data_IF_108049502348
#
_entry.id   IF_108049502348
#
_cell.length_a   1.000
_cell.length_b   1.000
_cell.length_c   1.000
_cell.angle_alpha   90.00
_cell.angle_beta   90.00
_cell.angle_gamma   90.00
#
_symmetry.space_group_name_H-M   'P 1'
#
loop_
_entity.id
_entity.type
_entity.pdbx_description
1 polymer ?
#
# COMPACT_ATOMS: atom_id res chain seq x y z
N UNK A 1 -24.14 10.72 -22.05
CA UNK A 1 -23.71 10.27 -20.79
C UNK A 1 -23.66 11.35 -19.70
N UNK A 2 -23.97 11.18 -17.98
CA UNK A 2 -24.48 12.05 -17.22
C UNK A 2 -23.26 12.37 -16.63
N UNK A 3 -23.04 13.44 -16.56
CA UNK A 3 -22.04 14.33 -16.11
C UNK A 3 -21.99 15.31 -14.39
N UNK A 4 -21.06 14.92 -13.79
CA UNK A 4 -21.45 16.21 -12.27
C UNK A 4 -20.71 17.39 -12.85
N UNK A 5 -21.06 18.30 -12.07
CA UNK A 5 -20.49 19.44 -12.11
C UNK A 5 -20.45 20.29 -10.89
N UNK A 6 -19.28 21.17 -10.50
CA UNK A 6 -19.14 21.51 -9.85
C UNK A 6 -18.24 22.77 -9.99
N UNK A 7 -18.20 24.09 -8.62
CA UNK A 7 -17.41 25.16 -9.67
C UNK A 7 -15.80 25.21 -9.99
N UNK A 8 -15.21 24.74 -9.79
CA UNK A 8 -13.49 24.23 -10.12
C UNK A 8 -13.55 23.32 -10.72
N UNK A 9 -14.41 22.82 -11.43
CA UNK A 9 -14.05 21.21 -12.53
C UNK A 9 -13.11 22.33 -13.70
N UNK A 10 -12.55 21.35 -14.02
CA UNK A 10 -11.37 21.96 -15.35
C UNK A 10 -10.61 20.15 -15.70
N UNK A 11 -10.90 20.23 -16.54
CA UNK A 11 -9.75 19.11 -16.93
C UNK A 11 -8.66 19.30 -16.81
N UNK A 12 -7.72 18.20 -15.93
CA UNK A 12 -6.58 18.45 -15.15
C UNK A 12 -5.76 18.72 -16.43
N UNK A 13 -4.86 19.73 -16.38
CA UNK A 13 -3.37 19.47 -16.59
C UNK A 13 -2.53 18.60 -16.09
N UNK A 14 -1.77 18.19 -16.97
CA UNK A 14 -0.76 17.35 -16.48
C UNK A 14 0.76 17.74 -15.87
N UNK A 15 0.97 18.14 -14.65
CA UNK A 15 2.05 18.73 -14.26
C UNK A 15 3.28 18.36 -14.40
N UNK A 16 4.17 18.66 -15.01
CA UNK A 16 5.55 18.39 -15.04
C UNK A 16 6.35 18.05 -13.65
N UNK A 17 6.46 16.55 -13.71
CA UNK A 17 6.66 15.56 -12.67
C UNK A 17 8.15 14.89 -13.15
N UNK A 18 9.21 14.62 -12.51
CA UNK A 18 10.20 13.53 -12.40
C UNK A 18 10.45 12.78 -11.17
N UNK A 19 10.97 11.52 -11.31
CA UNK A 19 11.12 10.88 -10.46
C UNK A 19 12.50 10.81 -10.40
N UNK A 20 13.36 11.03 -9.07
CA UNK A 20 14.45 11.04 -8.84
C UNK A 20 14.83 9.65 -8.00
N UNK A 21 15.64 8.60 -7.93
CA UNK A 21 15.29 7.18 -7.49
C UNK A 21 16.61 7.62 -6.26
N UNK A 22 15.74 7.48 -5.06
CA UNK A 22 16.87 7.20 -3.58
C UNK A 22 17.53 6.31 -3.29
N UNK A 23 17.12 5.03 -3.52
CA UNK A 23 17.51 3.36 -3.36
C UNK A 23 17.04 2.47 -3.87
N UNK A 24 17.92 1.42 -3.98
CA UNK A 24 17.87 0.23 -4.08
C UNK A 24 17.33 -0.76 -3.04
N UNK A 25 16.85 -1.37 -2.49
CA UNK A 25 16.63 -2.34 -1.69
C UNK A 25 16.48 -3.85 -2.11
N UNK A 26 17.34 -4.02 -1.41
CA UNK A 26 17.87 -5.64 -1.96
C UNK A 26 17.10 -6.52 -0.30
N UNK A 27 15.76 -6.71 -0.42
CA UNK A 27 15.34 -7.53 0.38
C UNK A 27 16.29 -8.67 1.37
N UNK A 28 16.86 -8.58 2.91
CA UNK A 28 17.91 -9.83 3.07
C UNK A 28 18.92 -9.93 2.31
N UNK A 29 19.23 -9.01 1.35
CA UNK A 29 20.71 -9.23 0.36
C UNK A 29 20.43 -10.22 -0.64
N UNK A 30 19.08 -10.29 -0.53
CA UNK A 30 19.08 -11.93 -1.94
C UNK A 30 18.83 -10.75 -3.46
N UNK A 31 19.68 -11.33 -4.36
CA UNK A 31 19.96 -10.57 -5.61
C UNK A 31 20.96 -9.58 -5.70
N UNK A 32 21.46 -8.96 -4.25
CA UNK A 32 22.36 -8.12 -4.29
C UNK A 32 23.89 -8.38 -5.17
N UNK A 33 24.54 -7.08 -5.75
CA UNK A 33 23.80 -6.25 -6.12
C UNK A 33 23.66 -6.70 -7.74
N UNK A 34 23.27 -7.17 -8.52
CA UNK A 34 23.32 -7.64 -9.44
C UNK A 34 21.52 -7.62 -10.31
N UNK A 35 20.98 -8.10 -9.70
CA UNK A 35 19.44 -7.98 -9.80
C UNK A 35 18.82 -6.90 -9.91
N UNK A 36 17.95 -6.93 -11.46
CA UNK A 36 17.53 -5.52 -11.20
C UNK A 36 15.84 -5.09 -10.85
N UNK A 37 15.86 -3.99 -10.40
CA UNK A 37 14.96 -3.66 -9.61
C UNK A 37 13.19 -3.45 -10.95
N UNK A 38 12.23 -4.28 -10.46
CA UNK A 38 10.84 -4.08 -11.31
C UNK A 38 10.07 -2.99 -10.59
N UNK A 39 9.96 -3.39 -9.10
CA UNK A 39 9.35 -2.85 -8.15
C UNK A 39 8.89 -1.39 -7.59
N UNK A 40 8.41 -0.42 -7.34
CA UNK A 40 8.58 0.98 -7.44
C UNK A 40 7.51 1.13 -6.04
N UNK A 41 8.49 2.07 -5.48
CA UNK A 41 8.00 2.68 -4.19
C UNK A 41 8.02 3.95 -4.32
N UNK A 42 6.88 5.28 -4.59
CA UNK A 42 7.39 5.76 -4.70
C UNK A 42 6.75 7.29 -3.41
N UNK A 43 7.82 7.80 -2.80
CA UNK A 43 7.36 9.18 -1.88
C UNK A 43 6.92 10.55 -3.05
N UNK A 44 5.90 10.83 -2.76
CA UNK A 44 5.34 12.36 -3.25
C UNK A 44 3.62 12.47 -3.95
N UNK A 45 3.87 13.54 -3.85
CA UNK A 45 1.80 13.81 -4.35
C UNK A 45 2.07 12.93 -5.53
N UNK A 46 0.63 12.39 -5.24
CA UNK A 46 0.35 10.96 -6.27
C UNK A 46 -0.44 11.42 -7.57
N UNK A 47 -0.54 12.74 -7.51
CA UNK A 47 -0.95 13.44 -9.33
C UNK A 47 -0.19 13.17 -10.01
N UNK A 48 0.74 14.14 -9.21
CA UNK A 48 2.21 14.25 -9.76
C UNK A 48 3.11 13.19 -10.53
N UNK A 49 3.42 12.64 -9.23
CA UNK A 49 3.67 10.90 -9.85
C UNK A 49 2.98 9.76 -10.66
N UNK A 50 1.49 9.70 -10.33
CA UNK A 50 1.11 9.24 -11.65
C UNK A 50 1.46 10.28 -13.14
N UNK A 51 1.29 11.57 -13.40
CA UNK A 51 2.05 12.15 -14.04
C UNK A 51 3.52 11.80 -14.33
N UNK A 52 4.05 11.63 -13.71
CA UNK A 52 5.60 11.12 -14.04
C UNK A 52 5.83 9.87 -14.57
N UNK A 53 4.89 8.66 -14.18
CA UNK A 53 4.23 7.15 -14.63
C UNK A 53 4.05 6.83 -16.22
N UNK A 54 3.05 8.39 -16.52
CA UNK A 54 2.42 8.25 -17.67
C UNK A 54 3.30 8.02 -19.12
N UNK A 55 5.24 8.41 -19.23
CA UNK A 55 5.91 7.81 -20.59
C UNK A 55 5.92 6.91 -20.22
N UNK A 56 5.91 5.74 -19.23
CA UNK A 56 6.00 4.19 -19.07
C UNK A 56 5.05 3.32 -19.07
N UNK A 57 3.91 3.61 -18.23
CA UNK A 57 3.08 3.00 -18.33
C UNK A 57 1.78 3.47 -18.53
N UNK A 58 1.63 4.56 -19.39
CA UNK A 58 -0.02 4.56 -19.74
C UNK A 58 -0.68 3.27 -20.60
N UNK A 59 -1.71 2.70 -20.21
CA UNK A 59 -2.02 1.74 -20.93
C UNK A 59 -1.54 0.28 -20.18
N UNK A 60 -0.85 0.19 -19.19
CA UNK A 60 0.09 -0.91 -18.89
C UNK A 60 -0.09 -1.59 -17.67
N UNK A 61 -1.22 -1.06 -16.76
CA UNK A 61 -0.97 -1.58 -15.28
C UNK A 61 -2.55 -2.52 -15.21
N UNK A 62 -2.21 -3.58 -14.93
CA UNK A 62 -3.34 -4.53 -15.07
C UNK A 62 -4.43 -4.65 -13.90
N UNK A 63 -4.21 -3.60 -12.83
CA UNK A 63 -5.18 -3.59 -11.39
C UNK A 63 -4.69 -2.73 -10.47
N UNK A 64 -5.89 -1.63 -10.44
CA UNK A 64 -5.27 -0.27 -9.38
C UNK A 64 -6.09 -0.82 -8.32
N UNK A 65 -5.86 -0.66 -7.44
CA UNK A 65 -6.47 -0.53 -6.13
C UNK A 65 -5.83 0.62 -5.24
N UNK A 66 -7.56 1.65 -4.82
CA UNK A 66 -6.97 3.02 -4.72
C UNK A 66 -8.25 3.12 -3.59
N UNK A 67 -7.41 3.78 -2.16
CA UNK A 67 -8.37 4.05 -0.93
C UNK A 67 -8.08 5.26 -0.81
N UNK A 68 -8.78 6.15 -1.29
CA UNK A 68 -8.58 7.77 -0.68
C UNK A 68 -8.57 8.12 0.28
N UNK A 69 -8.69 9.33 0.90
CA UNK A 69 -9.37 9.97 1.92
C UNK A 69 -10.84 9.61 1.42
N UNK A 70 -11.83 9.42 2.93
CA UNK A 70 -13.26 9.03 2.69
C UNK A 70 -13.98 10.43 2.83
N UNK A 71 -13.23 11.61 2.95
CA UNK A 71 -14.30 12.92 2.99
C UNK A 71 -14.84 12.98 4.53
N UNK A 72 -13.76 12.68 5.38
CA UNK A 72 -14.66 12.61 7.16
C UNK A 72 -14.31 13.72 7.50
N UNK A 73 -13.58 14.58 7.31
CA UNK A 73 -13.17 15.58 7.86
C UNK A 73 -12.81 15.54 9.06
N UNK A 74 -11.40 14.61 9.04
CA UNK A 74 -10.75 14.40 10.52
C UNK A 74 -9.05 14.35 9.89
N UNK A 75 -8.73 14.22 10.71
CA UNK A 75 -7.11 13.86 10.77
C UNK A 75 -6.66 12.39 11.78
N UNK A 76 -5.64 11.71 10.54
CA UNK A 76 -5.54 10.34 11.20
C UNK A 76 -3.98 10.63 11.71
N UNK A 77 -3.87 10.50 13.05
CA UNK A 77 -2.50 10.18 13.58
C UNK A 77 -2.07 9.05 13.26
N UNK A 78 -0.76 8.64 13.09
CA UNK A 78 -0.13 7.56 13.18
C UNK A 78 0.71 7.33 14.43
N UNK A 79 0.80 5.84 15.17
CA UNK A 79 1.44 5.86 16.25
C UNK A 79 3.00 5.48 16.01
N UNK A 80 3.70 6.65 16.62
CA UNK A 80 5.18 6.27 16.56
C UNK A 80 5.75 6.07 17.83
N UNK A 81 7.23 5.34 18.02
CA UNK A 81 7.36 4.89 19.70
C UNK A 81 7.33 3.56 19.34
N UNK A 82 7.59 3.11 20.72
CA UNK A 82 7.41 1.40 21.32
C UNK A 82 7.10 1.54 22.92
N UNK A 83 6.46 0.84 23.64
CA UNK A 83 6.09 0.10 24.91
C UNK A 83 5.13 0.82 25.76
N UNK A 84 3.91 1.79 24.89
CA UNK A 84 2.92 2.45 25.58
C UNK A 84 1.97 1.17 25.22
N UNK A 85 1.10 1.21 26.47
CA UNK A 85 -0.17 0.47 26.17
C UNK A 85 -1.25 0.67 25.02
N UNK A 86 -1.66 -0.53 24.24
CA UNK A 86 -2.76 -0.05 23.26
C UNK A 86 -4.33 0.16 23.80
N UNK A 87 -4.47 0.15 25.09
CA UNK A 87 -5.27 0.54 25.45
C UNK A 87 -5.38 1.35 26.41
N UNK A 88 -4.42 2.45 26.43
CA UNK A 88 -3.70 3.66 26.90
C UNK A 88 -3.99 5.03 25.62
N UNK A 89 -4.56 5.80 25.05
CA UNK A 89 -4.10 5.91 23.73
C UNK A 89 -3.73 7.58 24.63
N UNK A 90 -3.77 8.05 25.93
CA UNK A 90 -2.75 9.07 26.19
C UNK A 90 -1.50 8.66 26.54
N UNK A 91 -1.45 7.91 26.64
CA UNK A 91 0.86 7.46 26.51
C UNK A 91 1.31 7.23 25.15
N UNK A 92 0.42 7.43 23.90
CA UNK A 92 0.41 7.02 22.63
C UNK A 92 1.87 8.28 22.31
N UNK A 93 2.88 7.95 21.48
CA UNK A 93 3.41 8.97 20.87
C UNK A 93 3.18 8.93 19.09
N UNK A 94 2.51 10.30 19.03
CA UNK A 94 1.87 10.11 17.61
C UNK A 94 2.47 11.48 16.52
N UNK A 95 2.48 10.68 15.56
CA UNK A 95 2.99 11.68 14.38
C UNK A 95 1.78 11.75 13.39
N UNK A 96 2.40 12.96 12.41
CA UNK A 96 1.37 13.07 10.83
C UNK A 96 1.02 11.43 10.63
N UNK A 97 -0.06 11.41 10.46
CA UNK A 97 -0.62 10.03 9.17
C UNK A 97 -0.95 10.69 8.07
N UNK A 98 -2.23 10.95 7.88
CA UNK A 98 -2.72 11.31 6.78
C UNK A 98 -3.85 12.42 7.09
N UNK A 99 -4.01 13.22 6.11
CA UNK A 99 -4.94 14.29 6.42
C UNK A 99 -6.49 13.99 5.89
N UNK A 100 -7.56 14.03 6.18
CA UNK A 100 -8.69 14.04 5.07
C UNK A 100 -9.56 14.98 5.68
N UNK A 101 -9.15 16.47 5.48
CA UNK A 101 -9.86 17.41 6.17
C UNK A 101 -9.77 18.68 4.73
N UNK A 102 -10.94 19.14 4.13
CA UNK A 102 -11.14 19.42 2.92
C UNK A 102 -12.42 20.49 4.02
N UNK A 103 -11.47 21.74 2.89
CA UNK A 103 -13.14 23.28 3.17
C UNK A 103 -13.89 22.97 3.05
N UNK A 104 -14.48 22.22 1.64
CA UNK A 104 -15.68 21.91 1.30
C UNK A 104 -15.67 20.67 0.28
N UNK A 105 -17.13 20.13 0.18
CA UNK A 105 -16.87 19.14 -1.37
C UNK A 105 -16.04 19.02 -2.62
N UNK A 106 -16.39 20.37 -3.33
CA UNK A 106 -15.35 21.23 -4.44
C UNK A 106 -14.15 20.76 -4.38
N UNK A 107 -13.12 21.46 -2.92
CA UNK A 107 -12.12 20.99 -2.92
C UNK A 107 -11.53 19.35 -2.61
N UNK A 108 -12.33 18.93 -2.10
CA UNK A 108 -12.43 16.90 -2.19
C UNK A 108 -12.76 16.66 -3.84
N UNK A 109 -13.27 17.37 -4.44
CA UNK A 109 -13.57 16.88 -5.59
C UNK A 109 -12.76 16.82 -6.74
N UNK A 110 -11.78 18.00 -6.25
CA UNK A 110 -10.80 18.46 -7.35
C UNK A 110 -9.40 18.12 -6.67
N UNK A 111 -9.46 17.34 -5.45
CA UNK A 111 -8.40 16.49 -5.39
C UNK A 111 -8.76 14.86 -6.15
N UNK A 112 -9.85 14.46 -5.87
CA UNK A 112 -9.98 13.29 -6.62
C UNK A 112 -10.43 12.54 -7.62
N UNK A 113 -10.61 13.72 -8.16
CA UNK A 113 -11.30 13.73 -10.05
C UNK A 113 -9.98 13.80 -11.25
N UNK A 114 -8.70 14.73 -10.91
CA UNK A 114 -7.75 14.40 -11.86
C UNK A 114 -6.94 13.05 -11.67
N UNK A 115 -6.74 12.54 -10.19
CA UNK A 115 -6.30 11.31 -9.79
C UNK A 115 -6.66 10.33 -10.86
N UNK A 116 -8.57 10.27 -10.56
CA UNK A 116 -9.24 9.03 -11.13
C UNK A 116 -8.88 8.82 -12.90
N UNK A 117 -8.71 10.12 -13.20
CA UNK A 117 -8.41 10.25 -14.87
C UNK A 117 -7.13 9.97 -15.15
N UNK A 118 -6.00 9.82 -13.97
CA UNK A 118 -5.13 9.34 -14.69
C UNK A 118 -4.59 7.86 -14.21
N UNK A 119 -5.41 7.29 -12.85
CA UNK A 119 -5.54 6.21 -12.75
C UNK A 119 -6.37 5.33 -14.04
N UNK A 120 -7.32 6.23 -14.56
CA UNK A 120 -7.99 5.26 -15.82
C UNK A 120 -6.78 5.02 -17.38
N UNK A 121 -5.82 6.45 -17.18
CA UNK A 121 -5.12 6.12 -18.06
C UNK A 121 -3.75 5.22 -18.12
N UNK A 122 -3.56 4.92 -17.14
CA UNK A 122 -2.50 3.77 -16.30
C UNK A 122 -2.88 2.76 -16.67
N UNK A 123 -4.17 2.12 -16.76
CA UNK A 123 -4.96 1.12 -16.54
C UNK A 123 -4.49 0.48 -17.98
N UNK A 124 -4.33 -0.34 -18.60
CA UNK A 124 -4.01 -1.57 -19.35
C UNK A 124 -5.95 -1.91 -20.15
N UNK A 125 -5.86 -2.15 -21.17
CA UNK A 125 -7.35 -2.51 -21.74
C UNK A 125 -8.17 -3.23 -21.23
N UNK A 126 -7.33 -4.36 -20.33
CA UNK A 126 -7.82 -5.77 -19.91
C UNK A 126 -7.72 -5.25 -18.03
N UNK A 127 -7.73 -3.76 -17.97
CA UNK A 127 -7.34 -3.48 -16.54
C UNK A 127 -8.59 -3.56 -15.93
N UNK A 128 -8.41 -3.57 -14.61
CA UNK A 128 -9.56 -2.92 -13.72
C UNK A 128 -8.98 -1.88 -12.42
N UNK A 129 -10.14 -0.91 -12.12
CA UNK A 129 -9.90 -0.05 -10.79
C UNK A 129 -10.77 -0.51 -9.96
N UNK A 130 -10.39 -0.91 -8.43
CA UNK A 130 -11.22 -0.75 -7.41
C UNK A 130 -10.70 0.68 -6.07
N UNK A 131 -12.46 1.24 -6.46
CA UNK A 131 -12.27 2.26 -5.84
C UNK A 131 -12.91 1.94 -4.45
N UNK A 132 -12.14 1.63 -3.49
CA UNK A 132 -12.70 2.00 -1.94
C UNK A 132 -13.12 3.04 -1.18
N UNK A 133 -14.14 3.13 -1.03
CA UNK A 133 -14.82 4.49 -0.18
C UNK A 133 -15.58 4.03 0.81
N UNK A 134 -16.18 5.10 1.93
CA UNK A 134 -17.81 4.74 2.54
C UNK A 134 -18.84 5.96 2.03
N UNK A 135 -19.92 5.81 2.83
CA UNK A 135 -21.11 6.60 2.22
C UNK A 135 -20.79 8.19 2.16
N UNK A 136 -19.75 8.43 2.95
CA UNK A 136 -19.72 9.93 2.56
C UNK A 136 -19.19 10.55 1.32
N UNK A 137 -18.73 9.45 0.79
CA UNK A 137 -18.14 10.13 -0.73
C UNK A 137 -18.25 9.18 -2.01
N UNK A 138 -18.64 7.77 -1.87
CA UNK A 138 -18.62 6.76 -2.96
C UNK A 138 -19.88 7.06 -3.93
N UNK A 139 -20.92 8.04 -3.58
CA UNK A 139 -22.09 8.30 -4.46
C UNK A 139 -21.65 9.62 -5.38
N UNK A 140 -20.45 10.40 -5.21
CA UNK A 140 -20.05 11.32 -5.74
C UNK A 140 -18.89 10.70 -6.59
N UNK A 141 -17.73 9.93 -6.22
CA UNK A 141 -16.83 9.00 -7.19
C UNK A 141 -17.72 8.00 -8.17
N UNK A 142 -18.92 7.59 -7.89
CA UNK A 142 -19.26 6.94 -8.29
C UNK A 142 -19.82 7.45 -9.82
N UNK A 143 -20.56 8.58 -9.90
CA UNK A 143 -20.65 9.54 -10.74
C UNK A 143 -19.18 10.18 -11.21
N UNK A 144 -18.14 10.58 -11.01
CA UNK A 144 -17.06 10.82 -11.50
C UNK A 144 -16.80 9.56 -12.40
N UNK A 145 -16.52 8.30 -12.31
CA UNK A 145 -16.17 6.91 -12.77
C UNK A 145 -16.81 6.73 -14.19
N UNK A 146 -18.14 6.89 -13.61
CA UNK A 146 -19.19 7.07 -14.64
C UNK A 146 -18.98 7.65 -15.90
N UNK A 147 -18.70 8.77 -15.62
CA UNK A 147 -17.98 10.44 -16.42
C UNK A 147 -16.62 9.81 -17.80
N UNK A 148 -15.91 9.27 -16.33
CA UNK A 148 -14.67 8.89 -17.03
C UNK A 148 -14.20 7.58 -17.66
N UNK A 149 -15.21 6.22 -17.15
CA UNK A 149 -14.88 5.43 -18.16
C UNK A 149 -15.99 4.89 -18.89
N UNK A 150 -17.32 5.80 -18.71
CA UNK A 150 -18.66 5.13 -18.98
C UNK A 150 -19.37 4.48 -18.04
N UNK A 151 -20.37 4.59 -17.68
CA UNK A 151 -21.43 4.28 -17.11
C UNK A 151 -22.08 2.54 -17.43
N UNK A 152 -21.65 2.29 -18.74
CA UNK A 152 -21.36 0.72 -18.96
C UNK A 152 -20.68 0.02 -18.60
N UNK A 153 -19.14 0.81 -17.86
CA UNK A 153 -18.02 0.18 -17.37
C UNK A 153 -18.05 -0.47 -16.06
N UNK A 154 -19.05 0.31 -15.10
CA UNK A 154 -18.91 -0.23 -14.02
C UNK A 154 -19.57 -1.78 -14.00
N UNK A 155 -18.35 -2.46 -13.58
CA UNK A 155 -18.62 -4.28 -13.54
C UNK A 155 -19.30 -4.57 -12.18
N UNK A 156 -19.10 -3.97 -11.15
CA UNK A 156 -19.86 -4.75 -9.61
C UNK A 156 -19.56 -2.95 -8.80
N UNK A 157 -20.39 -3.31 -7.82
CA UNK A 157 -20.21 -2.38 -6.36
C UNK A 157 -20.34 -3.69 -5.53
N UNK A 158 -19.16 -3.72 -4.38
CA UNK A 158 -18.76 -4.61 -3.59
C UNK A 158 -19.18 -3.89 -2.29
N UNK A 159 -19.74 -4.76 -1.67
CA UNK A 159 -20.36 -4.32 -0.08
C UNK A 159 -18.86 -4.88 0.97
N UNK A 160 -17.78 -4.39 1.49
CA UNK A 160 -17.14 -4.80 2.38
C UNK A 160 -17.88 -4.73 3.74
N UNK A 161 -18.42 -5.75 4.54
CA UNK A 161 -19.02 -5.79 5.86
C UNK A 161 -17.64 -6.26 6.92
N UNK A 162 -18.02 -5.54 7.71
CA UNK A 162 -17.27 -5.58 8.77
C UNK A 162 -17.92 -5.78 10.50
N UNK A 163 -17.81 -6.09 11.47
CA UNK A 163 -18.21 -6.42 12.59
C UNK A 163 -17.43 -5.81 13.57
N UNK A 164 -17.88 -4.50 14.58
CA UNK A 164 -17.21 -4.27 15.77
C UNK A 164 -18.26 -3.03 16.27
N UNK A 165 -17.47 -2.90 18.00
CA UNK A 165 -18.53 -1.81 18.52
C UNK A 165 -19.13 -0.22 17.71
N UNK A 166 -20.05 0.08 18.23
CA UNK A 166 -20.53 1.06 17.53
C UNK A 166 -20.80 1.93 18.52
N UNK A 167 -20.44 3.48 18.47
CA UNK A 167 -21.13 4.35 19.68
C UNK A 167 -22.84 4.81 19.19
N UNK A 168 -22.76 4.51 18.30
CA UNK A 168 -24.66 5.01 17.42
C UNK A 168 -25.41 4.46 18.41
N UNK A 169 -26.38 4.88 18.71
CA UNK A 169 -27.55 4.84 19.72
C UNK A 169 -28.83 5.23 18.66
N UNK A 170 -29.32 5.85 17.47
CA UNK A 170 -29.84 6.51 17.39
C UNK A 170 -30.32 6.34 16.00
N UNK A 171 -29.35 5.51 15.28
CA UNK A 171 -29.75 5.01 13.80
C UNK A 171 -29.05 3.27 13.77
N UNK A 172 -29.23 2.60 12.80
CA UNK A 172 -28.12 1.53 12.37
C UNK A 172 -26.84 1.22 12.05
N UNK A 173 -26.44 1.13 12.77
CA UNK A 173 -24.92 0.89 13.04
C UNK A 173 -24.06 0.77 11.56
N UNK A 174 -23.18 1.81 11.02
CA UNK A 174 -22.54 1.66 9.45
C UNK A 174 -21.43 0.64 10.29
N UNK A 175 -22.01 -0.48 9.10
CA UNK A 175 -20.81 -1.82 9.36
C UNK A 175 -20.30 -1.80 7.93
N UNK A 176 -20.40 -1.50 6.83
CA UNK A 176 -19.80 -1.67 5.85
C UNK A 176 -19.20 -0.39 4.66
N UNK A 177 -18.14 -0.51 3.93
CA UNK A 177 -17.69 0.63 3.44
C UNK A 177 -18.11 -0.17 1.84
N UNK A 178 -17.64 0.42 0.90
CA UNK A 178 -18.12 0.25 -0.33
C UNK A 178 -17.28 0.23 -1.50
N UNK A 179 -16.91 -0.53 -2.29
CA UNK A 179 -15.43 -0.55 -2.94
C UNK A 179 -16.54 -0.68 -4.82
N UNK A 180 -16.40 0.29 -5.50
CA UNK A 180 -16.56 0.36 -6.97
C UNK A 180 -15.53 -0.19 -8.12
N UNK A 181 -16.49 -1.37 -8.78
CA UNK A 181 -14.80 -1.52 -9.50
C UNK A 181 -15.52 -1.40 -11.22
N UNK A 182 -14.70 -0.77 -11.89
CA UNK A 182 -14.98 -0.36 -13.03
C UNK A 182 -13.31 -1.20 -13.97
N UNK A 183 -14.46 -1.42 -14.96
CA UNK A 183 -13.02 -1.50 -15.83
C UNK A 183 -12.87 -0.84 -16.70
N UNK A 184 -11.57 -1.22 -17.52
CA UNK A 184 -11.50 -0.31 -18.61
C UNK A 184 -11.72 -0.21 -20.17
N UNK A 185 -12.36 -1.72 -20.41
CA UNK A 185 -12.79 -2.02 -21.43
C UNK A 185 -13.83 -2.83 -21.35
N UNK A 186 -14.59 -3.74 -22.32
CA UNK A 186 -15.40 -4.66 -22.59
C UNK A 186 -14.34 -6.15 -22.03
N UNK A 187 -13.45 -6.18 -22.73
CA UNK A 187 -12.19 -7.30 -22.51
C UNK A 187 -11.72 -6.67 -20.60
N UNK A 188 -11.77 -7.54 -20.10
CA UNK A 188 -11.26 -7.73 -18.51
C UNK A 188 -10.19 -8.78 -18.04
N UNK A 189 -9.88 -9.08 -16.81
CA UNK A 189 -8.91 -10.39 -16.59
C UNK A 189 -10.15 -10.71 -15.38
N UNK A 190 -10.27 -11.65 -15.26
CA UNK A 190 -11.44 -12.01 -14.01
C UNK A 190 -11.06 -13.84 -13.31
N UNK A 191 -9.95 -14.02 -12.99
CA UNK A 191 -9.74 -15.38 -12.54
C UNK A 191 -10.50 -15.83 -11.32
N UNK A 192 -12.06 -15.95 -11.77
CA UNK A 192 -13.37 -16.78 -11.07
C UNK A 192 -12.89 -17.82 -10.46
N UNK A 193 -11.95 -18.58 -10.76
CA UNK A 193 -11.30 -20.20 -10.06
C UNK A 193 -10.51 -19.64 -8.90
N UNK A 194 -10.04 -18.85 -8.92
CA UNK A 194 -8.76 -18.11 -7.61
C UNK A 194 -9.58 -17.76 -6.70
N UNK A 195 -10.92 -17.02 -6.53
CA UNK A 195 -11.78 -16.20 -5.66
C UNK A 195 -13.00 -17.48 -5.20
N UNK A 196 -12.81 -18.52 -5.80
CA UNK A 196 -14.17 -19.25 -5.00
C UNK A 196 -13.96 -19.93 -3.93
N UNK A 197 -15.33 -20.13 -3.50
CA UNK A 197 -15.46 -20.21 -1.44
C UNK A 197 -15.89 -21.49 -1.61
N UNK A 198 -16.13 -22.32 -0.64
CA UNK A 198 -17.10 -23.74 -0.07
C UNK A 198 -18.34 -22.86 -0.33
N UNK A 199 -19.31 -23.94 -0.57
CA UNK A 199 -20.66 -23.79 0.09
C UNK A 199 -21.01 -23.63 1.14
N UNK A 200 -22.03 -23.12 1.59
CA UNK A 200 -22.16 -23.02 3.27
C UNK A 200 -22.30 -24.51 3.02
N UNK A 201 -22.00 -25.15 4.63
CA UNK A 201 -22.06 -26.10 4.92
C UNK A 201 -24.08 -26.79 4.46
N UNK A 202 -24.54 -25.81 5.44
CA UNK A 202 -26.07 -26.08 5.11
C UNK A 202 -26.89 -26.20 3.58
N UNK A 203 -25.91 -25.89 2.72
CA UNK A 203 -26.04 -25.56 1.10
C UNK A 203 -25.41 -27.57 0.62
N UNK A 204 -24.86 -28.01 1.33
CA UNK A 204 -23.94 -28.90 1.21
C UNK A 204 -25.08 -29.79 1.35
N UNK A 205 -25.61 -30.24 2.54
CA UNK A 205 -26.38 -30.52 3.34
C UNK A 205 -27.18 -31.19 2.59
N UNK A 206 -28.10 -29.78 2.04
CA UNK A 206 -29.29 -30.05 1.36
C UNK A 206 -29.70 -30.42 -0.34
N UNK A 207 -28.01 -30.22 -0.79
CA UNK A 207 -27.75 -31.18 -2.27
C UNK A 207 -27.65 -32.64 -1.97
N UNK A 208 -26.88 -33.20 -0.39
CA UNK A 208 -26.61 -34.05 -0.17
C UNK A 208 -28.28 -35.26 -0.06
N UNK A 209 -29.54 -34.45 0.65
CA UNK A 209 -30.58 -34.75 0.54
C UNK A 209 -31.48 -34.52 -0.63
N UNK A 210 -31.43 -34.04 -1.58
CA UNK A 210 -32.05 -33.78 -2.87
C UNK A 210 -31.20 -33.43 -3.30
N UNK A 211 -30.86 -34.07 -4.97
CA UNK A 211 -30.26 -33.48 -6.09
C UNK A 211 -31.38 -32.63 -6.36
N UNK A 212 -32.40 -32.47 -6.27
CA UNK A 212 -33.48 -31.68 -7.06
C UNK A 212 -33.76 -30.09 -6.34
N UNK A 213 -33.04 -29.91 -5.55
CA UNK A 213 -32.87 -28.97 -4.77
C UNK A 213 -32.18 -27.70 -5.31
N UNK A 214 -31.77 -27.86 -6.40
CA UNK A 214 -31.33 -26.88 -7.30
C UNK A 214 -32.39 -26.27 -8.33
N UNK A 215 -33.28 -26.19 -8.02
CA UNK A 215 -34.62 -26.23 -9.66
C UNK A 215 -33.81 -26.73 -10.88
N UNK A 216 -33.43 -27.86 -10.75
CA UNK A 216 -33.01 -29.56 -12.07
C UNK A 216 -31.83 -28.47 -12.30
N UNK A 217 -30.70 -27.96 -11.34
CA UNK A 217 -29.08 -27.35 -11.62
C UNK A 217 -28.46 -28.55 -10.56
N UNK A 218 -27.46 -29.04 -10.50
CA UNK A 218 -26.63 -29.64 -9.70
C UNK A 218 -25.80 -28.86 -9.49
N UNK A 219 -25.12 -28.04 -8.23
CA UNK A 219 -23.86 -27.40 -8.36
C UNK A 219 -22.56 -28.42 -8.40
N UNK A 220 -21.66 -27.94 -8.81
CA UNK A 220 -20.07 -28.34 -8.20
C UNK A 220 -19.15 -28.14 -7.11
N UNK A 221 -20.30 -29.20 -6.07
CA UNK A 221 -20.14 -28.12 -4.52
C UNK A 221 -18.40 -28.38 -4.05
N UNK A 222 -17.57 -29.63 -4.69
CA UNK A 222 -16.52 -29.64 -4.59
C UNK A 222 -15.60 -28.32 -5.30
N UNK A 223 -16.11 -27.70 -6.36
CA UNK A 223 -15.50 -26.78 -6.65
C UNK A 223 -15.19 -25.34 -6.54
N UNK A 224 -16.72 -25.29 -5.67
CA UNK A 224 -17.53 -23.92 -4.55
C UNK A 224 -17.86 -23.02 -5.45
N UNK A 225 -18.23 -22.07 -5.04
CA UNK A 225 -18.93 -20.81 -6.06
C UNK A 225 -18.13 -19.88 -5.72
N UNK A 226 -18.60 -18.60 -6.66
CA UNK A 226 -17.49 -17.37 -6.99
C UNK A 226 -18.95 -16.60 -5.28
N UNK A 227 -18.07 -15.84 -4.62
CA UNK A 227 -18.25 -15.15 -3.66
C UNK A 227 -19.03 -14.63 -4.28
N UNK A 228 -20.28 -13.74 -3.06
CA UNK A 228 -21.66 -12.56 -3.87
C UNK A 228 -20.55 -11.16 -3.35
N UNK A 229 -21.54 -10.14 -3.79
CA UNK A 229 -20.75 -9.14 -4.08
C UNK A 229 -20.83 -7.97 -2.72
N UNK A 230 -21.40 -8.53 -1.43
CA UNK A 230 -21.02 -8.37 0.09
C UNK A 230 -19.88 -9.46 0.52
N UNK A 231 -19.11 -8.91 1.13
CA UNK A 231 -18.03 -9.50 1.39
C UNK A 231 -17.41 -9.17 2.81
N UNK A 232 -17.45 -10.64 3.84
CA UNK A 232 -17.08 -10.41 5.08
C UNK A 232 -15.71 -10.33 5.21
N UNK A 233 -14.95 -9.71 5.89
CA UNK A 233 -13.60 -9.53 6.27
C UNK A 233 -13.75 -8.82 7.51
N UNK A 234 -13.06 -8.82 8.73
CA UNK A 234 -12.94 -8.44 9.51
C UNK A 234 -11.77 -7.24 9.54
N UNK A 235 -12.28 -6.18 10.41
CA UNK A 235 -11.25 -4.74 10.27
C UNK A 235 -9.86 -5.27 11.35
N UNK A 236 -8.42 -4.78 11.04
CA UNK A 236 -7.68 -5.61 11.48
C UNK A 236 -7.01 -4.67 12.82
N UNK A 237 -8.00 -6.31 13.83
CA UNK A 237 -8.13 -5.70 15.07
C UNK A 237 -6.36 -5.55 15.74
N UNK A 238 -6.78 -4.80 16.87
CA UNK A 238 -5.59 -3.67 17.53
C UNK A 238 -4.51 -5.27 17.75
N UNK A 239 -4.58 -6.23 17.97
CA UNK A 239 -3.28 -7.13 18.47
C UNK A 239 -3.19 -7.85 17.32
N UNK A 240 -4.03 -8.25 16.19
CA UNK A 240 -3.78 -9.03 15.22
C UNK A 240 -2.15 -8.89 14.61
N UNK A 241 -1.56 -9.74 14.26
CA UNK A 241 0.18 -9.98 13.55
C UNK A 241 0.29 -9.53 12.45
N UNK A 242 -0.95 -9.20 11.44
CA UNK A 242 -0.92 -8.18 9.97
C UNK A 242 -0.99 -6.28 10.29
N UNK A 243 -1.34 -5.59 11.99
CA UNK A 243 -1.09 -4.67 12.02
C UNK A 243 0.13 -3.81 11.89
N UNK A 244 0.32 -2.88 11.24
CA UNK A 244 1.62 -2.30 11.34
C UNK A 244 1.60 -0.93 12.14
N UNK A 245 0.48 -0.20 12.55
CA UNK A 245 0.51 0.45 13.41
C UNK A 245 -0.12 2.02 12.32
N UNK A 246 0.07 1.49 11.37
CA UNK A 246 -0.40 2.55 10.21
C UNK A 246 -1.84 2.88 10.18
N UNK A 247 -2.62 4.04 10.10
CA UNK A 247 -4.15 4.03 10.39
C UNK A 247 -4.78 3.57 9.52
N UNK A 248 -6.13 2.93 9.89
CA UNK A 248 -7.01 2.22 8.68
C UNK A 248 -6.34 1.74 7.95
N UNK A 249 -5.22 0.60 8.24
CA UNK A 249 -4.81 -0.42 7.39
C UNK A 249 -6.04 -1.70 6.98
N UNK A 250 -6.37 -1.34 6.05
CA UNK A 250 -7.32 -2.44 4.97
C UNK A 250 -6.25 -4.19 5.37
N UNK A 251 -7.30 -5.04 5.64
CA UNK A 251 -6.88 -6.63 5.69
C UNK A 251 -6.22 -7.34 4.92
N UNK A 252 -5.02 -8.15 4.81
CA UNK A 252 -4.63 -8.78 4.01
C UNK A 252 -5.68 -9.20 2.97
N UNK A 253 -6.27 -10.32 3.49
CA UNK A 253 -7.60 -11.15 2.83
C UNK A 253 -8.13 -10.53 2.21
N UNK A 254 -8.68 -9.01 2.04
CA UNK A 254 -9.64 -8.67 1.56
C UNK A 254 -8.44 -8.65 0.22
N UNK A 255 -7.45 -7.52 0.21
CA UNK A 255 -6.53 -7.34 -0.82
C UNK A 255 -5.93 -8.69 -1.87
N UNK A 256 -5.95 -9.66 -0.95
CA UNK A 256 -5.76 -11.16 -1.80
C UNK A 256 -6.49 -11.58 -2.59
N UNK A 257 -7.99 -11.03 -1.99
CA UNK A 257 -9.15 -11.54 -3.33
C UNK A 257 -9.39 -10.76 -4.62
N UNK A 258 -8.99 -9.68 -4.38
CA UNK A 258 -8.70 -8.45 -5.35
C UNK A 258 -7.90 -8.63 -6.20
N UNK A 259 -6.66 -9.21 -6.01
CA UNK A 259 -5.41 -9.29 -6.56
C UNK A 259 -5.73 -10.40 -7.45
N UNK A 260 -6.18 -11.37 -7.02
CA UNK A 260 -6.41 -12.89 -7.23
C UNK A 260 -7.45 -12.85 -8.25
N UNK A 261 -8.16 -11.73 -7.83
CA UNK A 261 -9.91 -11.86 -8.93
C UNK A 261 -9.08 -11.07 -10.18
N UNK A 262 -8.42 -10.41 -10.15
CA UNK A 262 -8.25 -9.24 -11.62
C UNK A 262 -6.75 -8.74 -12.30
N UNK A 263 -5.53 -9.76 -11.31
CA UNK A 263 -4.36 -10.21 -11.75
C UNK A 263 -3.97 -11.25 -12.08
N UNK A 264 -2.58 -11.62 -13.26
CA UNK A 264 -2.06 -12.41 -13.57
C UNK A 264 -1.10 -12.52 -12.25
N UNK A 265 -0.19 -13.72 -12.28
CA UNK A 265 1.63 -13.36 -12.13
C UNK A 265 2.19 -12.70 -12.63
N UNK A 266 2.85 -11.68 -12.31
CA UNK A 266 3.85 -10.82 -12.92
C UNK A 266 3.50 -9.72 -13.50
N UNK A 267 1.75 -10.06 -13.25
CA UNK A 267 1.28 -8.66 -13.70
C UNK A 267 1.38 -7.02 -13.09
N UNK A 268 1.32 -6.40 -13.72
CA UNK A 268 1.43 -4.56 -12.93
C UNK A 268 -0.29 -4.52 -11.78
N UNK A 269 0.30 -4.08 -10.52
CA UNK A 269 -0.74 -4.07 -9.76
C UNK A 269 -0.33 -2.43 -8.79
N UNK A 270 -1.02 -1.50 -9.07
CA UNK A 270 -0.75 -0.09 -8.17
C UNK A 270 -1.46 0.87 -7.16
N UNK A 271 -0.64 0.93 -6.56
CA UNK A 271 -1.78 1.80 -5.25
C UNK A 271 -1.02 2.89 -5.03
N UNK A 272 -2.04 4.02 -5.40
CA UNK A 272 -1.44 5.61 -5.12
C UNK A 272 -1.82 6.40 -4.01
N UNK A 273 -2.27 5.18 -3.25
CA UNK A 273 -2.54 5.57 -1.28
C UNK A 273 -2.24 4.42 -0.87
N UNK A 274 -0.84 4.42 -0.73
CA UNK A 274 -0.69 3.22 -0.87
C UNK A 274 -0.57 2.75 0.93
N UNK A 275 -0.90 3.97 1.75
CA UNK A 275 -0.69 4.07 3.46
C UNK A 275 0.07 3.27 4.20
N UNK A 276 -1.01 1.82 4.82
CA UNK A 276 -0.17 0.92 5.42
C UNK A 276 0.79 0.08 4.04
N UNK A 277 0.80 -0.28 2.75
CA UNK A 277 1.35 -0.71 1.88
C UNK A 277 0.82 -2.24 1.73
N UNK A 278 -0.83 -2.22 1.84
CA UNK A 278 -0.98 -3.92 2.20
C UNK A 278 -1.50 -4.29 0.70
N UNK A 279 -1.49 -3.48 -0.09
CA UNK A 279 -1.54 -4.07 -1.33
C UNK A 279 -0.55 -4.55 -2.08
N UNK A 280 0.77 -3.64 -1.81
CA UNK A 280 2.42 -3.98 -2.29
C UNK A 280 2.75 -5.28 -1.68
N UNK A 281 2.52 -5.40 -0.90
CA UNK A 281 3.07 -6.96 0.63
C UNK A 281 1.92 -7.79 -0.50
N UNK A 282 0.87 -7.81 -0.45
CA UNK A 282 0.02 -9.08 -1.28
C UNK A 282 0.17 -9.25 -2.56
N UNK A 283 0.64 -8.08 -3.42
CA UNK A 283 1.41 -8.14 -4.64
C UNK A 283 2.27 -8.66 -4.56
N UNK A 284 3.40 -8.65 -3.99
CA UNK A 284 4.44 -9.58 -3.72
C UNK A 284 4.51 -10.63 -3.25
N UNK A 285 3.34 -11.11 -2.02
CA UNK A 285 3.10 -12.44 -1.96
C UNK A 285 2.94 -13.14 -3.48
N UNK A 286 2.00 -12.43 -3.44
CA UNK A 286 1.44 -13.34 -5.49
C UNK A 286 2.07 -13.46 -6.47
N UNK A 287 3.30 -12.80 -6.46
CA UNK A 287 4.01 -12.91 -7.37
C UNK A 287 3.90 -12.20 -8.39
N UNK A 288 3.58 -10.80 -8.23
CA UNK A 288 3.07 -9.50 -8.91
C UNK A 288 3.31 -8.35 -8.86
N UNK A 289 3.87 -7.53 -9.67
CA UNK A 289 4.88 -6.51 -9.90
C UNK A 289 4.04 -5.56 -8.88
N UNK A 290 4.68 -4.46 -8.30
CA UNK A 290 3.84 -3.31 -7.35
C UNK A 290 4.36 -1.87 -8.02
N UNK A 291 3.28 -0.98 -8.13
CA UNK A 291 4.16 0.44 -7.91
C UNK A 291 3.16 0.67 -6.39
N UNK A 292 3.85 1.33 -5.67
CA UNK A 292 2.82 1.99 -4.24
C UNK A 292 3.40 3.26 -4.17
N UNK A 293 2.25 4.46 -3.84
CA UNK A 293 2.87 5.48 -3.82
C UNK A 293 1.90 5.99 -2.92
N UNK A 294 2.63 7.40 -1.43
CA UNK A 294 2.21 7.98 -0.80
C UNK A 294 3.13 9.61 -0.87
N UNK A 295 2.18 10.37 -0.25
CA UNK A 295 2.58 11.40 0.02
C UNK A 295 3.40 11.39 1.46
N UNK A 296 2.84 10.61 2.37
CA UNK A 296 3.45 10.71 3.46
C UNK A 296 5.22 9.70 3.88
N UNK A 297 5.92 10.28 3.80
CA UNK A 297 7.72 9.56 4.04
C UNK A 297 7.29 8.42 5.05
N UNK A 298 6.10 8.19 6.26
CA UNK A 298 5.30 7.37 6.71
C UNK A 298 4.97 6.20 6.51
N UNK A 299 4.02 6.05 4.86
CA UNK A 299 3.19 5.31 4.80
C UNK A 299 4.88 5.08 3.85
N UNK A 300 5.39 5.41 3.31
CA UNK A 300 6.43 4.89 2.61
C UNK A 300 7.77 3.75 3.07
N UNK A 301 7.49 4.15 4.41
CA UNK A 301 8.63 3.45 5.27
C UNK A 301 8.09 2.42 5.98
N UNK A 302 6.54 2.44 6.59
CA UNK A 302 5.91 1.35 6.91
C UNK A 302 6.07 0.22 5.54
N UNK A 303 5.83 0.70 4.50
CA UNK A 303 5.49 -0.12 3.50
C UNK A 303 7.01 -1.08 3.28
N UNK A 304 7.29 -0.15 3.34
CA UNK A 304 9.20 -0.97 2.95
C UNK A 304 9.05 -2.17 4.54
N UNK A 305 9.07 -1.30 5.43
CA UNK A 305 9.31 -2.47 6.67
C UNK A 305 8.29 -3.48 6.96
N UNK A 306 7.35 -3.21 6.03
CA UNK A 306 6.65 -5.25 5.83
C UNK A 306 6.82 -5.15 4.57
N UNK A 307 7.13 -4.82 3.16
CA UNK A 307 7.92 -5.59 2.39
C UNK A 307 9.03 -6.42 2.33
N UNK A 308 10.33 -5.87 3.24
CA UNK A 308 11.76 -6.63 3.17
C UNK A 308 11.41 -8.22 4.42
N UNK A 309 10.15 -8.30 5.30
CA UNK A 309 10.02 -9.60 6.47
C UNK A 309 9.42 -10.49 5.06
N UNK A 310 8.66 -9.76 4.52
CA UNK A 310 7.94 -10.47 3.65
C UNK A 310 8.18 -11.37 2.41
N UNK A 311 9.71 -11.02 2.50
CA UNK A 311 10.20 -11.44 1.01
C UNK A 311 9.99 -11.13 -0.21
N UNK A 312 9.97 -9.73 -0.53
CA UNK A 312 9.50 -8.99 -1.38
C UNK A 312 10.68 -9.37 -2.70
N UNK A 313 10.36 -9.35 -3.81
CA UNK A 313 11.84 -8.89 -4.77
C UNK A 313 12.04 -7.71 -4.65
N UNK A 314 13.19 -7.65 -5.32
CA UNK A 314 14.08 -5.94 -5.24
C UNK A 314 13.40 -5.36 -5.83
N UNK A 315 12.78 -3.52 -5.22
CA UNK A 315 12.65 -2.58 -5.31
C UNK A 315 13.39 -1.59 -5.40
N UNK A 316 13.11 -0.46 -5.94
CA UNK A 316 13.25 0.94 -5.76
C UNK A 316 12.82 1.97 -4.92
N UNK A 317 12.96 2.72 -4.35
CA UNK A 317 12.61 3.82 -3.57
C UNK A 317 12.80 5.25 -4.00
N UNK A 318 11.90 5.25 -4.62
CA UNK A 318 12.04 6.95 -5.87
C UNK A 318 10.93 8.11 -4.90
N UNK A 319 11.42 9.50 -5.44
CA UNK A 319 10.92 10.43 -4.71
C UNK A 319 10.62 11.30 -5.60
N UNK A 320 9.35 12.05 -5.43
CA UNK A 320 9.31 13.47 -6.68
C UNK A 320 10.53 14.27 -6.48
N UNK A 321 10.82 14.67 -7.83
CA UNK A 321 12.00 15.95 -7.68
C UNK A 321 11.62 16.99 -7.49
N UNK A 322 12.08 17.99 -6.97
CA UNK A 322 11.86 19.73 -6.01
C UNK A 322 10.74 19.94 -5.36
N UNK A 323 10.18 18.39 -4.91
CA UNK A 323 9.14 18.70 -3.29
C UNK A 323 9.80 19.34 -1.91
N UNK A 324 11.03 19.47 -1.31
CA UNK A 324 11.27 19.83 -0.31
C UNK A 324 11.14 18.82 0.66
N UNK A 325 10.34 17.59 0.07
CA UNK A 325 10.11 16.13 0.81
C UNK A 325 11.65 15.11 0.79
N UNK A 326 12.37 15.55 1.44
CA UNK A 326 13.02 14.48 1.69
C UNK A 326 13.08 13.36 2.31
N UNK A 327 13.21 11.92 1.85
CA UNK A 327 14.07 11.14 2.56
C UNK A 327 14.14 11.65 4.15
N UNK A 328 15.25 12.15 4.03
CA UNK A 328 16.20 12.47 4.99
C UNK A 328 16.22 13.90 5.33
N UNK A 329 15.44 13.96 6.50
CA UNK A 329 15.41 15.18 7.65
C UNK A 329 16.50 15.32 8.47
N UNK A 330 17.00 16.17 8.20
CA UNK A 330 18.74 16.51 8.73
C UNK A 330 19.41 15.55 9.31
N UNK A 331 20.62 15.71 9.17
CA UNK A 331 21.81 15.09 9.78
C UNK A 331 21.56 15.52 11.58
N UNK A 332 21.37 14.85 12.77
CA UNK A 332 21.48 13.94 13.69
C UNK A 332 23.21 14.03 14.08
N UNK A 333 24.03 14.77 14.80
CA UNK A 333 24.82 14.57 15.32
C UNK A 333 25.05 13.32 16.71
N UNK A 334 24.76 11.71 16.14
CA UNK A 334 24.54 11.09 16.83
C UNK A 334 25.77 10.25 17.55
N UNK A 335 26.02 9.83 18.19
CA UNK A 335 27.30 8.82 18.72
C UNK A 335 27.36 7.59 18.09
N UNK A 336 26.86 7.53 17.45
CA UNK A 336 26.57 6.11 16.82
C UNK A 336 28.05 6.60 15.89
N UNK A 337 28.61 5.01 15.61
CA UNK A 337 29.55 4.57 14.69
C UNK A 337 28.94 3.22 14.14
N UNK A 338 29.76 3.57 12.64
CA UNK A 338 29.62 1.97 11.98
C UNK A 338 30.95 1.27 12.09
N UNK A 339 30.97 0.45 13.27
CA UNK A 339 32.08 -1.04 13.02
C UNK A 339 32.02 -1.66 12.07
N UNK A 340 32.81 -2.36 11.35
CA UNK A 340 32.89 -3.22 10.24
C UNK A 340 34.49 -4.06 10.09
N UNK A 341 34.01 -5.79 10.22
CA UNK A 341 35.45 -6.77 10.62
C UNK A 341 35.19 -7.06 9.07
N UNK A 342 34.73 -6.93 8.07
CA UNK A 342 34.71 -7.48 7.01
C UNK A 342 33.63 -8.91 6.72
N UNK A 343 32.86 -8.88 7.77
CA UNK A 343 31.82 -9.94 7.22
C UNK A 343 30.41 -9.02 7.70
N UNK A 344 30.84 -8.78 9.08
CA UNK A 344 29.47 -8.00 9.98
C UNK A 344 29.68 -6.57 10.27
N UNK A 345 28.48 -5.69 9.79
CA UNK A 345 28.53 -4.63 10.33
C UNK A 345 27.61 -4.33 11.72
N UNK A 346 28.13 -3.43 12.27
CA UNK A 346 27.87 -3.37 13.77
C UNK A 346 27.27 -1.60 14.11
N UNK A 347 26.31 -1.72 14.53
CA UNK A 347 26.08 -0.28 15.38
C UNK A 347 26.42 0.08 16.82
N UNK A 348 27.81 0.85 16.66
CA UNK A 348 28.22 1.05 18.10
C UNK A 348 27.64 2.50 18.71
N UNK A 349 27.18 2.46 20.29
CA UNK A 349 27.18 3.66 20.51
C UNK A 349 25.61 3.59 21.31
N UNK A 350 25.26 4.82 21.80
CA UNK A 350 24.01 4.74 22.28
C UNK A 350 23.04 5.99 21.42
N UNK A 351 22.01 5.66 20.74
CA UNK A 351 21.71 6.11 19.31
C UNK A 351 20.79 7.44 20.26
N UNK A 352 20.85 8.46 19.63
CA UNK A 352 20.24 9.86 20.33
C UNK A 352 18.97 9.74 20.55
N UNK A 353 18.42 8.85 19.67
CA UNK A 353 16.45 8.73 19.73
C UNK A 353 16.41 7.02 19.55
N UNK A 354 15.08 6.54 19.71
CA UNK A 354 14.62 5.36 18.98
C UNK A 354 14.66 4.98 17.50
N UNK A 355 15.51 4.18 17.46
CA UNK A 355 16.08 4.02 16.18
C UNK A 355 14.89 2.63 15.42
N UNK A 356 14.33 3.21 14.53
CA UNK A 356 13.07 2.27 13.96
C UNK A 356 13.66 1.10 12.94
N UNK A 357 14.63 1.62 12.08
CA UNK A 357 15.21 1.05 10.91
C UNK A 357 16.69 1.34 10.74
N UNK A 358 18.02 0.78 10.07
CA UNK A 358 19.32 0.71 9.87
C UNK A 358 19.30 -0.27 8.14
N UNK A 359 20.29 0.31 7.35
CA UNK A 359 20.64 -0.63 6.60
C UNK A 359 21.64 -0.07 5.89
N UNK A 360 22.82 -0.70 5.21
CA UNK A 360 24.18 -0.95 4.49
C UNK A 360 23.96 -1.14 3.34
N UNK A 361 24.97 -0.70 2.72
CA UNK A 361 25.62 -0.35 1.43
C UNK A 361 26.86 -1.05 1.16
N UNK A 362 27.84 -1.81 1.18
CA UNK A 362 29.22 -2.28 0.70
C UNK A 362 29.56 -1.42 -0.14
N UNK A 363 28.95 -0.36 -1.00
CA UNK A 363 29.68 -0.48 -2.58
C UNK A 363 28.63 1.11 -2.63
N UNK A 364 28.78 2.12 -1.84
CA UNK A 364 27.98 3.28 -2.24
C UNK A 364 28.74 4.25 -2.88
N UNK A 365 28.35 4.04 -3.71
CA UNK A 365 29.14 5.33 -5.28
C UNK A 365 28.61 6.92 -4.60
N UNK A 366 27.92 7.04 -3.95
CA UNK A 366 27.36 8.66 -3.56
C UNK A 366 26.46 8.70 -4.43
N UNK A 367 25.95 7.74 -5.19
CA UNK A 367 24.63 8.22 -6.73
C UNK A 367 23.58 7.19 -5.81
N UNK A 368 23.83 5.97 -5.93
CA UNK A 368 22.66 5.10 -5.22
C UNK A 368 22.88 4.10 -3.65
N UNK A 369 22.27 4.43 -3.46
CA UNK A 369 22.03 3.44 -2.27
C UNK A 369 21.47 2.12 -3.00
N UNK A 370 22.37 1.34 -2.57
CA UNK A 370 22.09 -0.14 -2.54
C UNK A 370 21.93 -0.69 -1.21
N UNK A 371 20.73 -1.04 -0.90
CA UNK A 371 20.42 -1.20 0.69
C UNK A 371 20.55 -2.88 0.67
N UNK A 372 21.40 -3.59 1.01
CA UNK A 372 22.12 -5.09 1.01
C UNK A 372 21.68 -6.05 2.11
N UNK A 373 21.86 -4.88 3.18
CA UNK A 373 21.11 -5.94 4.69
C UNK A 373 20.27 -5.01 5.15
N UNK A 374 19.52 -5.27 5.77
CA UNK A 374 18.30 -4.63 6.55
C UNK A 374 18.27 -4.57 8.08
N UNK A 375 18.11 -3.62 9.06
CA UNK A 375 17.57 -3.86 10.43
C UNK A 375 16.33 -3.58 10.67
N UNK A 376 14.82 -4.12 11.15
CA UNK A 376 13.91 -3.42 11.56
C UNK A 376 13.70 -3.54 12.55
N UNK A 377 13.00 -2.46 13.46
CA UNK A 377 12.44 -2.62 15.04
C UNK A 377 11.58 -3.77 15.00
N UNK A 378 12.08 -4.65 16.18
CA UNK A 378 10.72 -5.62 15.74
C UNK A 378 9.43 -5.01 16.37
N UNK A 379 8.24 -5.49 15.39
CA UNK A 379 6.51 -5.42 15.70
C UNK A 379 6.32 -5.21 17.16
N UNK A 380 6.43 -5.68 18.34
CA UNK A 380 6.20 -6.21 19.68
C UNK A 380 6.82 -5.65 20.49
N UNK A 381 7.91 -6.49 21.17
CA UNK A 381 9.06 -6.63 22.00
C UNK A 381 10.36 -6.69 20.96
N UNK A 382 11.42 -6.43 21.88
CA UNK A 382 13.05 -6.73 21.12
C UNK A 382 13.38 -5.15 21.06
N UNK A 383 14.69 -4.62 21.23
CA UNK A 383 15.72 -4.09 20.69
C UNK A 383 15.59 -4.43 18.95
N UNK A 384 16.26 -3.40 18.14
CA UNK A 384 16.66 -3.57 16.97
C UNK A 384 17.84 -4.33 17.12
N UNK A 385 17.91 -4.95 15.61
CA UNK A 385 19.65 -5.98 15.27
C UNK A 385 20.41 -4.70 15.69
N UNK A 386 21.46 -4.94 16.30
CA UNK A 386 22.84 -4.14 15.92
C UNK A 386 23.54 -4.66 15.05
N UNK A 387 23.62 -5.68 14.74
CA UNK A 387 24.48 -5.96 13.58
C UNK A 387 23.84 -6.81 12.62
N UNK A 388 24.29 -6.46 11.25
CA UNK A 388 23.68 -6.87 9.81
C UNK A 388 25.14 -7.52 9.23
N UNK A 389 24.69 -8.72 9.13
CA UNK A 389 25.41 -9.93 8.33
C UNK A 389 25.14 -9.41 6.89
N UNK A 390 26.75 -8.96 6.10
CA UNK A 390 26.52 -8.57 4.23
C UNK A 390 26.52 -10.01 3.67
N UNK A 391 25.76 -9.78 2.70
CA UNK A 391 26.18 -10.97 1.39
C UNK A 391 27.78 -10.96 0.99
N UNK A 392 28.29 -12.37 0.41
CA UNK A 392 29.32 -12.40 0.68
C UNK A 392 30.15 -11.83 -1.00
N UNK A 393 30.29 -10.50 -1.09
CA UNK A 393 30.40 -9.70 -1.53
C UNK A 393 32.22 -9.40 -1.06
N UNK A 394 33.46 -8.98 -1.97
CA UNK A 394 34.74 -8.42 -1.65
C UNK A 394 34.39 -6.64 -2.20
N UNK A 395 35.12 -6.38 -0.45
CA UNK A 395 34.34 -5.11 -0.54
C UNK A 395 35.86 -4.70 -0.73
N UNK A 396 36.08 -3.65 -1.52
CA UNK A 396 36.99 -2.68 -1.69
C UNK A 396 36.59 -1.37 -1.33
N UNK A 397 36.84 -0.75 -0.05
CA UNK A 397 36.36 0.80 0.11
C UNK A 397 35.33 0.89 1.41
N UNK A 398 34.79 1.96 1.85
CA UNK A 398 33.89 1.92 3.34
C UNK A 398 33.06 1.53 3.15
N UNK A 399 32.45 1.10 3.92
CA UNK A 399 30.91 0.37 4.50
C UNK A 399 30.78 1.21 4.73
N UNK A 400 29.13 2.06 4.30
CA UNK A 400 28.05 2.85 4.42
C UNK A 400 27.13 2.29 5.20
N UNK A 401 26.66 3.29 5.85
CA UNK A 401 25.24 2.82 6.17
C UNK A 401 24.12 3.63 6.60
N UNK A 402 22.57 3.80 6.62
CA UNK A 402 21.60 5.09 6.74
C UNK A 402 20.81 4.01 8.14
N UNK A 403 20.84 5.12 8.65
CA UNK A 403 19.77 5.09 10.10
C UNK A 403 19.09 6.00 10.05
N UNK A 404 18.07 5.05 10.34
CA UNK A 404 16.72 6.15 10.90
C UNK A 404 15.98 5.67 12.06
N UNK A 405 15.72 6.97 12.36
CA UNK A 405 14.79 7.44 13.91
C UNK A 405 13.19 6.65 13.75
N UNK A 406 12.27 6.68 14.67
CA UNK A 406 10.86 6.92 14.41
C UNK A 406 10.40 8.36 14.33
N UNK A 407 11.23 8.98 14.15
CA UNK A 407 10.18 10.49 14.07
C UNK A 407 11.23 10.37 12.71
N UNK A 408 11.37 9.76 12.46
CA UNK A 408 12.10 9.69 10.24
C UNK A 408 13.38 10.66 10.41
N UNK A 409 14.20 11.06 11.24
CA UNK A 409 15.12 11.53 11.11
C UNK A 409 16.26 10.51 10.66
N UNK A 410 17.06 10.78 9.10
CA UNK A 410 18.32 9.95 8.98
C UNK A 410 19.95 10.76 9.49
N UNK A 411 20.24 9.18 9.81
CA UNK A 411 22.20 9.81 9.93
C UNK A 411 23.28 8.74 9.11
N UNK A 412 23.99 9.50 8.32
CA UNK A 412 24.65 8.37 7.61
C UNK A 412 25.99 8.22 8.22
N UNK A 413 26.37 7.34 8.19
CA UNK A 413 27.78 6.74 8.92
C UNK A 413 28.89 5.51 7.71
N UNK A 414 29.88 6.04 7.99
CA UNK A 414 30.49 5.06 7.23
C UNK A 414 31.48 4.40 8.22
N UNK A 415 32.25 3.11 8.04
CA UNK A 415 33.81 2.26 8.18
C UNK A 415 35.07 3.33 8.55
#
# INVERSE_FOLDING_TARGET
MPSINWATKSTPSLPSAALEMDSIVYPQGVGYPVESPKNQLILGDNLRVMSALLPEFEGRINLIYADPPFFTNKRYPMRIGRGEDSRNPKEWQLAEGYPDHWMDLDAYLDMLYPRLILMHRLLAPTGTLYLHLDWHASAYARLILDEIFGSDRLLNEIVWVYHGPSPIRSAFNRKHDTILVYTKSESYTFNVDEVRQPYDPVTIKTFASSKKAGFGKIPNLKRGKVPEDWWYFPVVARLHMERSGYPTQKPEALLRRIILASSNPEDWVADFFCGSGTTAVMAAKLGRRFIANDLSFRAIHTTRARLIPAGSPVFVIQQLTGTGAAWDKSEQSTSLRLGWDGQVAKLIGQPAGDIDYWEVDPAWDGHIFRSASQALRPRKKGTICDQLVLPNVTINLPLYARVVDIHGNTCWLNS
#
